data_IF_560186073858
#
_entry.id   IF_560186073858
#
_cell.length_a   1.000
_cell.length_b   1.000
_cell.length_c   1.000
_cell.angle_alpha   90.00
_cell.angle_beta   90.00
_cell.angle_gamma   90.00
#
_symmetry.space_group_name_H-M   'P 1'
#
loop_
_entity.id
_entity.type
_entity.pdbx_description
1 polymer ?
#
# COMPACT_ATOMS: atom_id res chain seq x y z
N UNK A 1 -18.00 -12.66 42.14
CA UNK A 1 -18.13 -13.36 40.55
C UNK A 1 -17.64 -12.29 39.82
N UNK A 2 -16.70 -13.19 39.30
CA UNK A 2 -16.34 -12.13 37.72
C UNK A 2 -17.24 -12.08 36.97
N UNK A 3 -18.03 -11.18 36.18
CA UNK A 3 -18.81 -11.13 35.19
C UNK A 3 -17.81 -11.85 33.98
N UNK A 4 -17.83 -13.29 32.96
CA UNK A 4 -17.15 -13.38 31.51
C UNK A 4 -18.10 -12.57 30.92
N UNK A 5 -17.15 -11.37 30.37
CA UNK A 5 -17.99 -10.52 29.31
C UNK A 5 -17.45 -11.61 27.57
N UNK A 6 -18.39 -11.92 27.51
CA UNK A 6 -18.79 -12.34 26.04
C UNK A 6 -18.55 -11.67 25.05
N UNK A 7 -17.09 -11.77 24.71
CA UNK A 7 -16.85 -10.80 23.35
C UNK A 7 -17.65 -11.26 22.49
N UNK A 8 -18.32 -10.68 21.88
CA UNK A 8 -19.13 -10.91 20.60
C UNK A 8 -18.48 -11.22 19.64
N UNK A 9 -18.35 -12.40 19.45
CA UNK A 9 -17.31 -13.12 18.03
C UNK A 9 -18.40 -12.51 16.66
N UNK A 10 -17.94 -11.19 16.14
CA UNK A 10 -18.21 -10.91 15.20
C UNK A 10 -17.05 -11.43 14.15
N UNK A 11 -17.16 -12.34 13.51
CA UNK A 11 -16.06 -13.18 12.48
C UNK A 11 -16.96 -12.32 11.31
N UNK A 12 -16.36 -11.86 10.25
CA UNK A 12 -17.02 -11.60 9.21
C UNK A 12 -17.15 -12.35 8.40
N UNK A 13 -18.34 -12.09 7.47
CA UNK A 13 -18.68 -13.59 6.37
C UNK A 13 -17.42 -13.61 5.61
N UNK A 14 -16.12 -14.85 4.86
CA UNK A 14 -15.58 -14.67 3.75
C UNK A 14 -15.73 -14.98 2.77
N UNK A 15 -15.38 -14.41 1.86
CA UNK A 15 -15.88 -14.78 0.33
C UNK A 15 -14.38 -14.99 -0.40
N UNK A 16 -13.76 -16.26 -0.10
CA UNK A 16 -12.70 -16.48 -1.23
C UNK A 16 -12.60 -17.06 -2.53
N UNK A 17 -11.42 -16.55 -3.52
CA UNK A 17 -11.93 -16.98 -4.47
C UNK A 17 -10.53 -16.82 -4.92
N UNK A 18 -9.74 -18.25 -5.79
CA UNK A 18 -8.43 -18.58 -5.56
C UNK A 18 -8.64 -19.52 -7.17
N UNK A 19 -7.97 -18.65 -8.14
CA UNK A 19 -7.62 -19.13 -9.34
C UNK A 19 -6.88 -20.21 -9.82
N UNK A 20 -6.89 -21.11 -10.04
CA UNK A 20 -6.47 -22.74 -9.70
C UNK A 20 -5.60 -22.97 -11.68
N UNK A 21 -6.32 -22.34 -12.96
CA UNK A 21 -5.51 -22.33 -14.00
C UNK A 21 -7.20 -22.46 -15.15
N UNK A 22 -6.40 -22.14 -16.34
CA UNK A 22 -7.36 -22.04 -17.79
C UNK A 22 -8.53 -21.54 -17.54
N UNK A 23 -8.62 -20.50 -16.72
CA UNK A 23 -9.99 -19.29 -16.66
C UNK A 23 -10.85 -20.17 -15.38
N UNK A 24 -9.95 -21.29 -14.97
CA UNK A 24 -10.84 -21.99 -13.35
C UNK A 24 -10.88 -21.33 -12.15
N UNK A 25 -11.53 -20.95 -11.12
CA UNK A 25 -11.30 -21.19 -9.86
C UNK A 25 -12.04 -21.89 -8.72
N UNK A 26 -11.46 -22.12 -7.69
CA UNK A 26 -11.69 -22.75 -6.57
C UNK A 26 -12.79 -21.35 -5.67
N UNK A 27 -14.05 -21.23 -5.09
CA UNK A 27 -14.29 -20.23 -4.41
C UNK A 27 -15.12 -21.02 -2.99
N UNK A 28 -14.17 -20.72 -1.93
CA UNK A 28 -15.26 -20.74 -0.76
C UNK A 28 -15.59 -19.55 -0.16
N UNK A 29 -17.40 -20.05 0.25
CA UNK A 29 -17.65 -19.21 1.42
C UNK A 29 -18.01 -19.54 2.15
N UNK A 30 -17.67 -18.84 3.50
CA UNK A 30 -17.77 -18.97 4.75
C UNK A 30 -18.71 -17.94 5.39
N UNK A 31 -19.87 -18.78 6.44
CA UNK A 31 -21.05 -17.38 7.11
C UNK A 31 -21.11 -17.88 8.41
N UNK A 32 -20.86 -17.25 9.03
CA UNK A 32 -21.25 -17.39 10.69
C UNK A 32 -22.32 -18.35 10.60
N UNK A 33 -22.56 -19.10 11.64
CA UNK A 33 -23.78 -19.76 12.31
C UNK A 33 -24.55 -18.68 13.10
N UNK A 34 -24.12 -17.88 14.11
CA UNK A 34 -24.23 -17.24 14.92
C UNK A 34 -24.68 -15.57 14.39
N UNK A 35 -25.85 -14.68 14.31
CA UNK A 35 -25.59 -13.69 14.09
C UNK A 35 -26.19 -13.37 12.74
N UNK A 36 -26.11 -14.02 11.54
CA UNK A 36 -26.91 -13.46 10.40
C UNK A 36 -28.61 -13.58 10.63
N UNK A 37 -29.10 -12.55 10.14
CA UNK A 37 -30.87 -13.19 9.83
C UNK A 37 -31.38 -13.86 8.50
N UNK A 38 -32.48 -14.16 8.73
CA UNK A 38 -32.60 -14.76 7.17
C UNK A 38 -32.43 -14.10 5.78
N UNK A 39 -31.58 -12.85 6.10
CA UNK A 39 -31.10 -12.32 4.53
C UNK A 39 -30.21 -13.52 4.78
N UNK A 40 -29.98 -14.30 3.21
CA UNK A 40 -29.14 -14.99 2.90
C UNK A 40 -28.27 -14.05 2.03
N UNK A 41 -27.15 -14.05 2.91
CA UNK A 41 -25.98 -13.51 2.43
C UNK A 41 -25.47 -14.11 1.29
N UNK A 42 -25.44 -13.80 -0.01
CA UNK A 42 -24.83 -14.17 -1.40
C UNK A 42 -23.65 -14.15 -2.06
N UNK A 43 -22.88 -14.51 -2.24
CA UNK A 43 -21.69 -14.31 -3.38
C UNK A 43 -22.44 -14.13 -4.72
N UNK A 44 -22.09 -13.21 -5.45
CA UNK A 44 -22.52 -12.91 -6.98
C UNK A 44 -21.26 -12.74 -8.11
N UNK A 45 -21.44 -13.57 -8.92
CA UNK A 45 -20.24 -13.95 -9.94
C UNK A 45 -20.66 -12.69 -11.06
N UNK A 46 -19.36 -12.47 -12.27
CA UNK A 46 -20.09 -12.12 -13.69
C UNK A 46 -20.64 -12.87 -13.94
N UNK A 47 -21.60 -12.21 -15.13
CA UNK A 47 -22.03 -13.75 -15.90
C UNK A 47 -21.55 -14.56 -16.86
N UNK A 48 -20.37 -14.05 -17.33
CA UNK A 48 -19.28 -14.66 -17.76
C UNK A 48 -18.50 -16.42 -16.44
N UNK A 49 -18.95 -16.09 -15.21
CA UNK A 49 -18.69 -17.27 -14.38
C UNK A 49 -19.91 -18.15 -14.65
N UNK A 50 -19.48 -19.12 -14.95
CA UNK A 50 -20.25 -20.44 -14.87
C UNK A 50 -19.55 -21.32 -13.75
N UNK A 51 -20.64 -21.78 -12.73
CA UNK A 51 -20.36 -23.09 -11.55
C UNK A 51 -20.13 -24.08 -12.44
N UNK A 52 -18.97 -24.69 -11.96
CA UNK A 52 -18.54 -26.58 -12.53
C UNK A 52 -18.85 -27.35 -10.75
N UNK A 53 -19.18 -28.15 -11.39
CA UNK A 53 -19.90 -29.46 -10.36
C UNK A 53 -20.60 -29.01 -9.12
N UNK A 54 -21.01 -29.98 -8.18
CA UNK A 54 -21.87 -29.44 -6.72
C UNK A 54 -21.13 -29.33 -5.96
N UNK A 55 -21.82 -27.67 -4.94
CA UNK A 55 -21.23 -27.32 -3.71
C UNK A 55 -20.41 -28.04 -2.75
N UNK A 56 -19.53 -28.58 -2.24
CA UNK A 56 -19.68 -29.33 -1.10
C UNK A 56 -19.99 -28.64 0.29
N UNK A 57 -20.68 -28.80 0.85
CA UNK A 57 -21.06 -28.45 1.98
C UNK A 57 -20.40 -28.86 3.31
N UNK A 58 -19.64 -28.07 3.97
CA UNK A 58 -18.98 -28.65 5.59
C UNK A 58 -19.59 -27.80 6.23
N UNK A 59 -20.34 -28.05 7.60
CA UNK A 59 -20.50 -27.35 9.07
C UNK A 59 -19.12 -27.19 9.45
N UNK A 60 -18.70 -26.58 9.82
CA UNK A 60 -17.45 -26.10 11.00
C UNK A 60 -18.30 -25.66 12.16
N UNK A 61 -17.82 -26.00 13.53
CA UNK A 61 -18.43 -25.62 14.50
C UNK A 61 -19.04 -24.79 14.88
N UNK A 62 -18.63 -22.93 14.36
CA UNK A 62 -19.37 -21.82 14.77
C UNK A 62 -19.37 -21.28 12.82
N UNK A 63 -19.81 -21.87 11.96
CA UNK A 63 -19.78 -21.44 10.38
C UNK A 63 -20.17 -22.48 9.22
N UNK A 64 -20.87 -22.12 8.47
CA UNK A 64 -21.50 -23.05 7.36
C UNK A 64 -19.92 -22.57 6.43
N UNK A 65 -19.13 -23.55 6.03
CA UNK A 65 -18.28 -23.38 4.83
C UNK A 65 -18.54 -24.15 3.83
N UNK A 66 -19.38 -23.23 2.19
CA UNK A 66 -19.78 -23.83 0.95
C UNK A 66 -18.30 -24.25 0.14
N UNK A 67 -17.57 -25.04 -0.47
CA UNK A 67 -17.29 -24.96 -1.55
C UNK A 67 -17.00 -25.42 -2.56
N UNK A 68 -16.77 -24.75 -4.14
CA UNK A 68 -17.86 -24.86 -5.67
C UNK A 68 -16.39 -24.62 -6.32
N UNK A 69 -16.12 -24.68 -7.45
CA UNK A 69 -15.77 -24.33 -8.88
C UNK A 69 -15.99 -23.64 -9.78
N UNK A 70 -15.82 -22.20 -10.54
CA UNK A 70 -16.28 -21.74 -11.47
C UNK A 70 -15.50 -21.33 -12.24
N UNK A 71 -16.11 -21.75 -13.99
CA UNK A 71 -15.22 -21.60 -15.15
C UNK A 71 -15.66 -20.09 -15.50
N UNK A 72 -14.70 -19.20 -15.46
CA UNK A 72 -14.86 -17.62 -15.84
C UNK A 72 -14.40 -17.24 -17.50
N UNK A 73 -13.70 -18.50 -18.08
CA UNK A 73 -12.74 -18.80 -19.15
C UNK A 73 -11.42 -17.43 -19.39
N UNK A 74 -10.95 -17.79 -20.12
CA UNK A 74 -10.16 -16.35 -20.10
C UNK A 74 -9.95 -15.17 -20.63
N UNK A 75 -10.01 -14.45 -19.81
CA UNK A 75 -8.54 -14.16 -19.22
C UNK A 75 -8.63 -14.64 -17.52
N UNK A 76 -9.56 -14.94 -17.02
CA UNK A 76 -9.97 -15.09 -16.05
C UNK A 76 -10.87 -14.28 -15.07
N UNK A 77 -10.17 -13.85 -13.60
CA UNK A 77 -11.22 -13.30 -13.20
C UNK A 77 -10.63 -11.27 -13.05
N UNK A 78 -9.46 -11.70 -13.66
CA UNK A 78 -8.75 -9.87 -13.74
C UNK A 78 -9.90 -9.33 -14.89
N UNK A 79 -10.25 -7.95 -14.70
CA UNK A 79 -10.85 -7.07 -15.11
C UNK A 79 -12.23 -6.91 -14.75
N UNK A 80 -12.85 -8.20 -13.70
CA UNK A 80 -14.00 -8.70 -13.76
C UNK A 80 -14.68 -8.20 -11.84
N UNK A 81 -15.63 -7.91 -11.98
CA UNK A 81 -16.39 -7.55 -10.95
C UNK A 81 -17.06 -8.93 -9.88
N UNK A 82 -16.33 -8.84 -9.04
CA UNK A 82 -16.99 -9.92 -7.65
C UNK A 82 -17.81 -9.19 -6.67
N UNK A 83 -18.75 -9.46 -6.09
CA UNK A 83 -19.78 -9.09 -5.35
C UNK A 83 -20.43 -9.84 -4.46
N UNK A 84 -21.38 -9.19 -3.45
CA UNK A 84 -21.43 -10.24 -3.14
C UNK A 84 -23.55 -9.42 -1.86
N UNK A 85 -24.23 -9.97 -2.18
CA UNK A 85 -25.57 -9.33 -1.94
C UNK A 85 -25.96 -9.62 -0.32
N UNK A 86 -27.31 -8.98 0.06
CA UNK A 86 -27.83 -8.66 1.48
C UNK A 86 -26.75 -8.76 1.97
N UNK A 87 -25.87 -7.85 2.09
CA UNK A 87 -25.16 -6.57 3.11
C UNK A 87 -26.00 -5.71 4.02
N UNK A 88 -26.21 -5.37 2.97
CA UNK A 88 -27.43 -4.13 3.14
C UNK A 88 -28.48 -4.49 4.99
N UNK A 89 -28.84 -5.87 4.05
CA UNK A 89 -30.06 -6.53 5.17
C UNK A 89 -29.57 -6.98 6.62
N UNK A 90 -28.52 -7.57 5.90
CA UNK A 90 -27.94 -8.56 7.62
C UNK A 90 -26.99 -7.57 8.36
N UNK A 91 -26.88 -6.55 7.76
CA UNK A 91 -25.73 -5.50 8.40
C UNK A 91 -24.24 -6.01 8.75
N UNK A 92 -24.04 -7.06 7.48
CA UNK A 92 -22.39 -7.65 7.77
C UNK A 92 -21.97 -7.08 7.03
N UNK A 93 -20.54 -7.51 7.29
CA UNK A 93 -19.20 -7.27 6.39
C UNK A 93 -18.80 -8.61 6.03
N UNK A 94 -18.45 -8.37 4.74
CA UNK A 94 -17.31 -9.28 4.07
C UNK A 94 -16.59 -9.34 3.74
N UNK A 95 -15.42 -10.54 4.00
CA UNK A 95 -14.02 -10.32 3.98
C UNK A 95 -13.97 -10.89 2.38
N UNK A 96 -13.27 -10.45 1.60
CA UNK A 96 -13.32 -10.50 0.10
C UNK A 96 -11.57 -11.24 -0.30
N UNK A 97 -11.33 -12.24 -0.49
CA UNK A 97 -9.88 -12.33 -0.59
C UNK A 97 -9.71 -13.03 -1.93
N UNK A 98 -8.91 -12.56 -2.66
CA UNK A 98 -8.98 -12.60 -4.08
C UNK A 98 -7.42 -13.31 -4.30
N UNK A 99 -6.78 -14.60 -4.75
CA UNK A 99 -5.58 -14.74 -5.13
C UNK A 99 -5.61 -15.44 -7.00
N UNK A 100 -4.85 -14.62 -7.39
CA UNK A 100 -4.55 -14.72 -8.81
C UNK A 100 -3.66 -15.78 -9.62
N UNK A 101 -3.82 -16.29 -10.40
CA UNK A 101 -2.84 -17.33 -10.98
C UNK A 101 -1.26 -16.71 -10.39
N UNK A 102 -1.51 -15.62 -10.99
CA UNK A 102 0.47 -14.77 -10.68
C UNK A 102 0.75 -14.41 -9.21
N UNK A 103 0.61 -15.31 -8.45
CA UNK A 103 0.40 -15.28 -6.74
C UNK A 103 -0.04 -13.95 -6.28
N UNK A 104 -0.54 -12.79 -7.12
CA UNK A 104 -1.08 -11.88 -5.96
C UNK A 104 -2.21 -12.33 -5.44
N UNK A 105 -2.44 -12.00 -4.44
CA UNK A 105 -3.69 -11.80 -2.90
C UNK A 105 -3.90 -10.21 -2.83
N UNK A 106 -5.55 -9.55 -3.60
CA UNK A 106 -6.18 -9.14 -3.22
C UNK A 106 -7.31 -8.54 -1.90
N UNK A 107 -7.44 -8.14 -1.16
CA UNK A 107 -8.07 -7.76 -0.06
C UNK A 107 -9.20 -6.65 -0.13
N UNK A 108 -10.20 -6.99 0.11
CA UNK A 108 -11.18 -5.59 0.02
C UNK A 108 -12.28 -6.72 0.92
N UNK A 109 -12.96 -5.50 2.12
CA UNK A 109 -14.03 -5.40 2.51
C UNK A 109 -15.67 -5.16 1.85
N UNK A 110 -16.48 -5.86 1.60
CA UNK A 110 -17.64 -5.85 1.36
C UNK A 110 -18.40 -4.76 2.08
N UNK A 111 -19.21 -3.98 1.77
CA UNK A 111 -20.38 -3.15 3.00
C UNK A 111 -21.37 -2.67 1.76
N UNK A 112 -22.48 -2.43 2.88
CA UNK A 112 -23.72 -1.82 2.18
C UNK A 112 -23.31 -0.56 1.57
N UNK A 113 -22.35 -0.37 1.28
CA UNK A 113 -21.80 0.73 0.51
C UNK A 113 -21.01 1.04 -0.60
N UNK A 114 -20.34 -0.89 -0.68
CA UNK A 114 -19.03 -0.82 -1.63
C UNK A 114 -19.57 -2.75 -1.39
N UNK A 115 -20.91 -3.28 -2.14
CA UNK A 115 -20.80 -4.34 -2.24
C UNK A 115 -20.17 -5.41 -3.13
N UNK A 116 -19.57 -4.81 -4.20
CA UNK A 116 -18.68 -5.39 -5.36
C UNK A 116 -17.33 -4.59 -5.00
N UNK A 117 -16.41 -5.62 -5.64
CA UNK A 117 -15.13 -5.33 -5.92
C UNK A 117 -14.66 -5.76 -7.10
N UNK A 118 -13.64 -4.43 -8.17
CA UNK A 118 -13.32 -5.35 -9.35
C UNK A 118 -12.07 -5.80 -9.18
N UNK A 119 -11.78 -6.98 -9.96
CA UNK A 119 -10.37 -7.59 -9.72
C UNK A 119 -9.55 -6.62 -10.68
N UNK A 120 -8.40 -6.15 -9.81
CA UNK A 120 -7.51 -5.11 -10.40
C UNK A 120 -6.63 -5.48 -11.67
N UNK A 121 -6.74 -4.98 -13.18
CA UNK A 121 -5.95 -5.41 -13.88
C UNK A 121 -4.06 -5.36 -13.57
N UNK A 122 -3.03 -6.38 -13.82
CA UNK A 122 -1.47 -5.96 -13.47
C UNK A 122 -1.33 -4.35 -13.74
N UNK A 123 -1.12 -3.56 -12.40
CA UNK A 123 -0.89 -2.06 -13.13
C UNK A 123 0.40 -2.27 -13.50
N UNK A 124 0.90 -1.63 -14.70
CA UNK A 124 1.84 -1.57 -14.89
C UNK A 124 3.16 -1.15 -14.34
N UNK A 125 4.29 -1.64 -14.34
CA UNK A 125 5.17 -1.29 -13.53
C UNK A 125 5.51 -0.23 -13.99
N UNK A 126 5.42 0.54 -15.38
CA UNK A 126 5.31 1.90 -15.62
C UNK A 126 4.02 2.91 -15.02
N UNK A 127 3.10 2.53 -14.74
CA UNK A 127 1.96 3.21 -14.42
C UNK A 127 2.55 3.38 -12.71
N UNK A 128 2.41 2.25 -11.90
CA UNK A 128 3.15 2.27 -10.66
C UNK A 128 4.36 2.87 -10.45
N UNK A 129 5.18 3.28 -11.45
CA UNK A 129 6.58 4.25 -11.06
C UNK A 129 6.33 5.47 -11.63
N UNK A 130 5.01 5.83 -12.19
CA UNK A 130 4.32 7.02 -12.74
C UNK A 130 3.50 7.50 -11.54
N UNK A 131 3.08 6.65 -10.98
CA UNK A 131 2.40 7.60 -9.53
C UNK A 131 2.92 7.18 -8.61
N UNK A 132 3.91 6.74 -8.26
CA UNK A 132 5.05 6.94 -7.29
C UNK A 132 5.60 8.26 -7.42
N UNK A 133 6.16 8.60 -8.98
CA UNK A 133 6.92 9.83 -9.24
C UNK A 133 6.29 10.82 -9.02
N UNK A 134 4.69 11.00 -9.04
CA UNK A 134 4.14 12.18 -9.59
C UNK A 134 3.55 12.15 -7.50
N UNK A 135 3.56 11.01 -6.56
CA UNK A 135 3.69 11.25 -5.47
C UNK A 135 4.63 12.39 -4.75
N UNK A 136 5.87 11.55 -5.41
CA UNK A 136 7.26 12.45 -5.11
C UNK A 136 7.38 13.99 -5.42
N UNK A 137 6.92 13.97 -6.48
CA UNK A 137 6.65 15.81 -7.14
C UNK A 137 5.74 16.18 -5.68
N UNK A 138 4.79 15.95 -6.06
CA UNK A 138 4.06 16.63 -4.82
C UNK A 138 4.18 16.76 -3.78
N UNK A 139 5.16 15.79 -3.33
CA UNK A 139 5.73 15.88 -1.79
C UNK A 139 6.74 17.13 -1.49
N UNK A 140 7.35 16.96 -2.54
CA UNK A 140 8.38 17.94 -3.01
C UNK A 140 7.76 19.51 -2.74
N UNK A 141 6.99 19.44 -3.73
CA UNK A 141 6.17 20.96 -4.14
C UNK A 141 5.41 21.28 -2.88
N UNK A 142 4.55 20.60 -2.14
CA UNK A 142 3.88 20.99 -0.97
C UNK A 142 4.72 20.78 0.20
N UNK A 143 6.14 20.22 0.45
CA UNK A 143 7.05 20.91 1.60
C UNK A 143 7.88 21.91 1.95
N UNK A 144 7.26 22.98 2.65
CA UNK A 144 8.19 24.21 2.95
C UNK A 144 9.55 23.84 3.20
N UNK A 145 9.60 22.83 4.04
CA UNK A 145 11.32 22.06 4.37
C UNK A 145 12.35 21.84 3.40
N UNK A 146 11.59 21.04 2.35
CA UNK A 146 12.30 20.61 0.93
C UNK A 146 12.99 21.65 0.01
N UNK A 147 11.85 22.04 -0.08
CA UNK A 147 12.19 23.79 -0.48
C UNK A 147 13.03 25.16 -0.39
N UNK A 148 13.00 24.80 0.98
CA UNK A 148 14.45 25.70 1.89
C UNK A 148 15.69 25.04 1.62
N UNK A 149 15.71 24.05 2.00
CA UNK A 149 17.00 22.92 1.66
C UNK A 149 17.40 22.98 -0.01
N UNK A 150 16.65 23.18 -0.92
CA UNK A 150 17.26 23.43 -2.36
C UNK A 150 17.52 24.60 -2.62
N UNK A 151 17.02 25.15 -2.31
CA UNK A 151 17.34 26.81 -2.23
C UNK A 151 18.06 27.23 -1.71
N UNK A 152 18.42 26.98 -0.01
CA UNK A 152 19.88 27.31 0.39
C UNK A 152 20.68 26.14 -0.29
N UNK A 153 20.81 25.17 -1.05
CA UNK A 153 22.14 24.60 -1.92
C UNK A 153 22.39 25.37 -3.05
N UNK A 154 21.32 25.85 -3.75
CA UNK A 154 21.34 26.80 -4.69
C UNK A 154 22.35 28.41 -4.83
N UNK A 155 22.21 28.68 -3.10
CA UNK A 155 22.51 29.72 -2.68
C UNK A 155 23.86 29.79 -2.49
N UNK A 156 23.94 28.32 -2.01
CA UNK A 156 25.23 27.48 -1.36
C UNK A 156 26.66 27.51 -1.85
N UNK A 157 26.06 26.59 -3.23
CA UNK A 157 26.60 26.29 -4.40
C UNK A 157 26.21 27.16 -5.94
N UNK A 158 27.58 27.80 -6.26
CA UNK A 158 27.69 28.66 -7.59
C UNK A 158 28.09 27.72 -9.27
N UNK A 159 28.47 26.38 -8.57
CA UNK A 159 28.60 25.74 -9.99
C UNK A 159 27.51 24.92 -10.14
N UNK A 160 27.26 25.24 -10.75
CA UNK A 160 25.80 24.41 -11.87
C UNK A 160 26.13 22.18 -11.71
N UNK A 161 27.40 22.19 -12.16
CA UNK A 161 27.91 20.89 -12.18
C UNK A 161 28.14 20.57 -10.76
N UNK A 162 28.69 20.99 -9.39
CA UNK A 162 28.57 20.60 -8.16
C UNK A 162 27.06 20.29 -7.85
N UNK A 163 26.66 21.38 -7.98
CA UNK A 163 25.24 20.95 -7.47
C UNK A 163 24.36 20.25 -7.96
N UNK A 164 24.05 19.98 -9.25
CA UNK A 164 24.09 18.50 -10.16
C UNK A 164 24.67 17.38 -9.32
N UNK A 165 25.71 17.10 -8.82
CA UNK A 165 25.96 16.11 -8.13
C UNK A 165 25.74 15.73 -6.95
N UNK A 166 25.60 17.00 -6.42
CA UNK A 166 25.44 16.97 -4.48
C UNK A 166 23.38 16.85 -4.55
N UNK A 167 22.73 16.81 -5.73
CA UNK A 167 21.30 16.85 -6.29
C UNK A 167 21.32 14.96 -5.94
N UNK A 168 21.79 14.84 -6.82
CA UNK A 168 22.45 13.49 -7.22
C UNK A 168 22.83 11.89 -5.75
N UNK A 169 23.54 13.24 -5.34
CA UNK A 169 24.15 12.46 -4.09
C UNK A 169 22.83 12.16 -2.72
N UNK A 170 22.20 12.88 -2.81
CA UNK A 170 21.00 13.14 -2.13
C UNK A 170 20.04 12.30 -2.42
N UNK A 171 19.76 12.41 -3.37
CA UNK A 171 18.61 11.17 -3.94
C UNK A 171 18.99 9.91 -4.21
N UNK A 172 20.11 9.73 -4.36
CA UNK A 172 21.23 8.38 -4.33
C UNK A 172 20.44 7.73 -2.52
N UNK A 173 21.35 8.56 -1.63
CA UNK A 173 21.16 8.19 -0.46
C UNK A 173 20.15 7.70 0.44
N UNK A 174 19.02 8.94 -0.37
CA UNK A 174 17.11 8.38 0.01
C UNK A 174 16.65 7.70 -0.48
N UNK A 175 17.47 6.99 -1.53
CA UNK A 175 17.09 6.09 -2.62
C UNK A 175 17.34 4.64 -1.51
N UNK A 176 18.20 4.50 -0.94
CA UNK A 176 19.07 3.54 -0.20
C UNK A 176 17.80 3.62 1.00
N UNK A 177 18.02 4.13 2.05
CA UNK A 177 17.16 4.13 3.09
C UNK A 177 15.99 4.08 2.72
N UNK A 178 15.16 4.67 1.99
CA UNK A 178 13.63 3.79 1.03
C UNK A 178 13.66 2.62 0.90
N UNK A 179 14.59 2.27 0.13
CA UNK A 179 14.82 0.83 -0.03
C UNK A 179 14.79 -0.39 0.88
N UNK A 180 16.33 0.28 2.13
CA UNK A 180 16.40 -0.84 3.05
C UNK A 180 14.86 -0.67 3.95
N UNK A 181 13.98 0.44 4.31
CA UNK A 181 13.04 0.47 4.83
C UNK A 181 11.68 -0.84 4.09
N UNK A 182 11.54 -0.09 2.78
CA UNK A 182 10.48 -1.12 1.76
C UNK A 182 11.11 -2.89 2.08
N UNK A 183 12.18 -3.11 2.04
CA UNK A 183 12.98 -4.44 2.11
C UNK A 183 12.83 -5.37 3.96
N UNK A 184 12.30 -3.82 4.65
CA UNK A 184 11.71 -4.59 6.07
C UNK A 184 12.78 -4.37 6.89
N UNK A 185 14.10 -4.37 6.33
CA UNK A 185 15.53 -4.24 6.70
C UNK A 185 15.50 -3.20 8.07
N UNK A 186 15.39 -2.19 8.12
CA UNK A 186 15.26 -0.39 8.81
C UNK A 186 14.37 -0.61 9.19
N UNK A 187 13.42 0.18 10.07
CA UNK A 187 11.94 0.49 10.77
C UNK A 187 12.39 1.52 12.02
N UNK A 188 12.83 2.98 11.05
CA UNK A 188 12.78 4.05 12.15
C UNK A 188 11.34 5.25 12.48
N UNK A 189 10.92 5.32 13.54
CA UNK A 189 9.93 6.03 13.78
C UNK A 189 10.26 7.11 13.11
N UNK A 190 8.70 8.65 12.58
CA UNK A 190 9.34 9.23 12.06
C UNK A 190 9.65 10.90 12.83
N UNK A 191 9.67 10.68 13.73
CA UNK A 191 10.35 11.71 14.72
C UNK A 191 11.76 11.94 14.69
N UNK A 192 12.43 10.83 15.36
CA UNK A 192 14.05 11.34 14.95
C UNK A 192 14.43 11.89 13.16
N UNK A 193 13.66 11.43 12.24
CA UNK A 193 14.14 11.90 10.91
C UNK A 193 13.21 13.14 10.42
N UNK A 194 12.56 13.59 11.60
CA UNK A 194 11.93 15.12 11.02
C UNK A 194 12.84 15.79 11.86
N UNK A 195 13.07 15.55 13.40
CA UNK A 195 14.74 16.27 13.46
C UNK A 195 15.88 16.46 13.04
N UNK A 196 16.08 15.29 12.39
CA UNK A 196 17.20 15.03 11.42
C UNK A 196 17.33 16.02 10.34
N UNK A 197 16.00 16.26 9.50
CA UNK A 197 15.43 17.24 8.50
C UNK A 197 16.14 18.45 8.80
N UNK A 198 15.18 19.07 10.09
CA UNK A 198 15.11 20.57 10.85
C UNK A 198 16.55 20.62 11.04
N UNK A 199 17.37 19.80 11.75
CA UNK A 199 18.90 19.82 11.87
C UNK A 199 19.68 20.53 10.53
N UNK A 200 19.37 19.79 9.72
CA UNK A 200 20.33 19.54 8.16
C UNK A 200 20.03 21.61 7.91
N UNK A 201 18.87 21.97 7.52
CA UNK A 201 18.17 23.14 7.62
C UNK A 201 18.67 24.20 8.35
N UNK A 202 18.59 24.15 9.14
CA UNK A 202 19.58 24.89 10.42
C UNK A 202 21.26 25.19 10.35
N UNK A 203 21.77 24.05 9.97
CA UNK A 203 23.49 23.80 9.50
C UNK A 203 24.02 24.49 8.24
N UNK A 204 22.46 24.17 7.51
CA UNK A 204 22.68 24.72 6.14
C UNK A 204 22.32 26.17 5.96
N UNK A 205 21.19 27.07 6.79
CA UNK A 205 21.46 28.42 7.25
C UNK A 205 22.62 29.10 7.63
N UNK A 206 23.14 28.09 8.63
CA UNK A 206 24.49 28.84 9.33
C UNK A 206 25.92 28.73 8.44
N UNK A 207 26.03 28.07 7.12
CA UNK A 207 26.80 28.02 6.49
C UNK A 207 26.91 28.94 5.35
N UNK A 208 25.34 29.39 5.01
CA UNK A 208 24.99 30.69 4.02
C UNK A 208 25.35 31.94 4.90
N UNK A 209 25.30 32.09 6.10
CA UNK A 209 25.40 33.09 7.41
C UNK A 209 26.80 33.43 7.20
N UNK A 210 27.91 32.63 7.03
CA UNK A 210 29.02 33.19 7.59
C UNK A 210 29.74 33.87 6.39
N UNK A 211 30.85 34.92 7.00
CA UNK A 211 31.59 35.41 6.14
C UNK A 211 31.81 34.94 5.16
N UNK A 212 31.88 35.73 4.04
CA UNK A 212 32.53 35.31 2.73
C UNK A 212 34.04 35.31 2.86
N UNK A 213 34.70 36.62 3.43
CA UNK A 213 35.86 36.61 3.74
C UNK A 213 36.76 35.60 4.33
N UNK A 214 35.83 34.81 5.13
CA UNK A 214 36.41 33.48 5.97
C UNK A 214 36.86 32.62 4.62
N UNK A 215 37.89 31.47 5.30
CA UNK A 215 38.40 30.35 4.40
C UNK A 215 36.97 29.31 4.24
N UNK A 216 36.85 28.61 3.53
CA UNK A 216 35.40 27.81 2.59
C UNK A 216 35.72 26.79 3.76
N UNK A 217 34.28 26.60 4.28
CA UNK A 217 34.74 25.51 5.43
C UNK A 217 34.60 23.78 4.78
N UNK A 218 34.69 22.71 5.32
CA UNK A 218 34.66 21.31 5.27
C UNK A 218 33.12 21.16 4.41
N UNK A 219 32.05 21.84 4.59
CA UNK A 219 31.09 21.41 4.13
C UNK A 219 31.34 22.02 2.82
N UNK A 220 31.63 23.52 2.70
CA UNK A 220 31.60 23.73 1.63
C UNK A 220 32.28 23.34 0.49
N UNK A 221 33.65 23.06 0.96
CA UNK A 221 34.62 22.15 0.04
C UNK A 221 34.20 20.85 -0.43
N UNK A 222 32.75 20.12 0.40
CA UNK A 222 32.31 18.97 -0.34
C UNK A 222 30.83 19.07 0.29
N UNK A 223 30.51 19.30 -0.96
CA UNK A 223 28.68 19.25 -0.29
C UNK A 223 27.69 18.43 -1.06
N UNK A 224 28.62 17.20 -1.89
CA UNK A 224 27.80 16.11 -1.89
C UNK A 224 27.67 15.30 -1.16
N UNK A 225 29.08 15.09 -0.34
CA UNK A 225 29.02 14.21 1.34
C UNK A 225 28.24 14.34 2.52
N UNK A 226 27.89 15.70 2.12
CA UNK A 226 26.92 16.18 3.18
C UNK A 226 25.43 16.01 2.81
N UNK A 227 25.67 16.56 1.50
CA UNK A 227 23.69 15.87 0.91
C UNK A 227 23.47 14.07 0.69
N UNK A 228 24.78 13.54 0.58
CA UNK A 228 24.13 12.12 0.22
C UNK A 228 24.12 11.23 1.93
N UNK A 229 24.76 12.27 3.04
CA UNK A 229 24.50 11.88 4.22
C UNK A 229 23.00 12.50 4.93
N UNK A 230 22.76 13.55 4.53
CA UNK A 230 20.88 13.36 4.49
C UNK A 230 20.11 13.32 3.52
N UNK A 231 20.34 12.91 2.26
CA UNK A 231 19.75 12.04 2.19
C UNK A 231 19.86 10.54 2.97
N UNK A 232 20.33 9.95 3.43
CA UNK A 232 20.23 8.83 4.27
C UNK A 232 19.56 8.61 5.53
N UNK A 233 18.86 9.89 5.76
CA UNK A 233 18.00 10.57 6.94
C UNK A 233 16.60 10.11 6.04
#
# INVERSE_FOLDING_TARGET
MPRTVAAHALAPSLFQVRETGSGRAEVLWRTPVVGVPDAALRPVFPPDCRPLGQPSVRRAEAALVVRWEIDCGPPGLVGKTLAAEGIADSRASVLMLVTLRDGRSVRAVLTAERPSFLVPERESRIEVARSYSLLGIEHILTGPDHLLFVLGLLLLIAEWRLLLWTLTSFTLGHSVTLSLAALGFVHVPPGPVEVGIAASIVVLGVELARDPAASPSRLQRRPWGMAATFGLL
#
